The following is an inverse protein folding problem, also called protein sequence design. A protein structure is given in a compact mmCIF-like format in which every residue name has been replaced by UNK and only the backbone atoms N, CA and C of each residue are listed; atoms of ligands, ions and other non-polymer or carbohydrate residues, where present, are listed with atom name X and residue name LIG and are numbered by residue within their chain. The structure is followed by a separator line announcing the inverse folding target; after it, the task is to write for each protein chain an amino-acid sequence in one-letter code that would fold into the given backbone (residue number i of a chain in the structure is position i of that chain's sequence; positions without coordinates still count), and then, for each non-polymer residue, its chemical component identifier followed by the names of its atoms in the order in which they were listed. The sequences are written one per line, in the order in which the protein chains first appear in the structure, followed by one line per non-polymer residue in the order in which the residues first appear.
data_IF_446591400205
#
_entry.id   IF_446591400205
#
_cell.length_a   1.000
_cell.length_b   1.000
_cell.length_c   1.000
_cell.angle_alpha   90.00
_cell.angle_beta   90.00
_cell.angle_gamma   90.00
#
_symmetry.space_group_name_H-M   'P 1'
#
loop_
_entity.id
_entity.type
_entity.pdbx_description
1 polymer ?
#
# COMPACT_ATOMS: atom_id res chain seq x y z
N UNK A 1 24.70 -42.63 8.71
CA UNK A 1 24.02 -41.82 9.49
C UNK A 1 24.83 -40.88 9.86
N UNK A 2 24.89 -39.81 9.78
CA UNK A 2 24.58 -38.86 10.25
C UNK A 2 24.20 -37.69 9.96
N UNK A 3 23.62 -37.00 11.36
CA UNK A 3 22.44 -36.74 11.42
C UNK A 3 23.24 -34.81 12.04
N UNK A 4 23.05 -34.18 11.30
CA UNK A 4 23.75 -32.62 11.31
C UNK A 4 22.72 -32.19 12.05
N UNK A 5 22.88 -31.31 12.76
CA UNK A 5 21.53 -30.25 13.49
C UNK A 5 22.05 -29.07 13.04
N UNK A 6 20.85 -28.41 11.99
CA UNK A 6 20.94 -27.18 12.04
C UNK A 6 21.01 -26.04 13.47
N UNK A 7 21.38 -25.38 14.25
CA UNK A 7 21.30 -24.35 14.68
C UNK A 7 20.86 -23.07 14.17
N UNK A 8 19.18 -22.86 14.31
CA UNK A 8 18.52 -21.59 14.17
C UNK A 8 19.65 -20.52 14.93
N UNK A 9 20.08 -19.39 14.27
CA UNK A 9 20.65 -17.94 14.89
C UNK A 9 19.81 -17.00 14.54
N UNK A 10 18.62 -17.07 15.88
CA UNK A 10 17.84 -16.03 16.34
C UNK A 10 18.42 -14.52 16.30
N UNK A 11 18.58 -13.90 15.19
CA UNK A 11 18.93 -12.68 15.50
C UNK A 11 18.18 -11.45 16.24
N UNK A 12 18.47 -11.21 17.33
CA UNK A 12 17.85 -10.52 18.21
C UNK A 12 18.04 -9.10 17.87
N UNK A 13 16.73 -8.12 16.84
CA UNK A 13 17.25 -6.71 16.69
C UNK A 13 17.50 -5.98 18.01
N UNK A 14 18.60 -5.68 18.51
CA UNK A 14 18.77 -5.03 19.69
C UNK A 14 18.46 -3.48 19.56
N UNK A 15 17.52 -2.50 20.50
CA UNK A 15 17.66 -1.67 20.70
C UNK A 15 17.56 -0.40 19.66
N UNK A 16 16.61 0.03 19.28
CA UNK A 16 16.35 1.66 18.58
C UNK A 16 16.49 2.67 19.72
N UNK A 17 17.52 3.17 19.39
CA UNK A 17 17.56 4.55 20.56
C UNK A 17 16.30 5.27 20.66
N UNK A 18 15.54 5.74 21.13
CA UNK A 18 14.96 6.83 21.39
C UNK A 18 15.48 8.54 21.14
N UNK A 19 15.33 8.62 20.87
CA UNK A 19 15.65 10.60 20.51
C UNK A 19 15.24 11.14 21.66
N UNK A 20 16.11 12.25 21.51
CA UNK A 20 15.52 13.08 22.84
C UNK A 20 14.61 14.17 22.44
N UNK A 21 13.38 14.51 23.01
CA UNK A 21 12.38 15.31 22.92
C UNK A 21 12.62 16.94 23.13
N UNK A 22 12.86 17.86 22.04
CA UNK A 22 12.94 19.52 21.79
C UNK A 22 11.81 19.87 22.59
N UNK A 23 12.53 21.23 23.28
CA UNK A 23 11.94 21.96 24.39
C UNK A 23 10.92 22.57 23.77
N UNK A 24 9.44 22.71 23.98
CA UNK A 24 8.41 23.43 23.58
C UNK A 24 8.85 25.19 24.16
N UNK A 25 8.38 26.28 23.62
CA UNK A 25 7.87 27.21 23.87
C UNK A 25 6.30 27.56 24.74
N UNK A 26 6.41 28.90 25.19
CA UNK A 26 5.32 28.89 26.09
C UNK A 26 4.28 30.08 25.14
N UNK A 27 2.87 29.22 25.56
CA UNK A 27 1.60 30.54 25.98
C UNK A 27 1.23 31.18 24.97
N UNK A 28 -0.23 30.94 24.51
CA UNK A 28 -1.21 31.30 24.08
C UNK A 28 -2.61 31.06 24.48
N UNK A 29 -2.89 32.11 24.77
CA UNK A 29 -4.36 32.32 25.46
C UNK A 29 -5.58 31.57 24.76
N UNK A 30 -6.33 31.28 25.85
CA UNK A 30 -7.66 30.23 25.63
C UNK A 30 -8.90 31.02 24.97
N UNK A 31 -8.84 30.64 23.69
CA UNK A 31 -10.23 30.35 22.90
C UNK A 31 -10.45 28.90 22.49
N UNK A 32 -11.18 28.35 22.63
CA UNK A 32 -11.38 27.01 22.55
C UNK A 32 -11.17 26.55 21.04
N UNK A 33 -9.72 26.07 21.10
CA UNK A 33 -9.19 25.44 19.52
C UNK A 33 -10.03 24.28 19.28
N UNK A 34 -10.35 24.24 17.55
CA UNK A 34 -10.84 23.39 17.22
C UNK A 34 -9.89 22.14 17.32
N UNK A 35 -10.47 20.94 17.74
CA UNK A 35 -9.80 19.54 17.64
C UNK A 35 -9.23 19.67 16.51
N UNK A 36 -7.63 18.91 16.76
CA UNK A 36 -6.62 19.09 15.96
C UNK A 36 -7.03 18.30 14.43
N UNK A 37 -7.02 18.92 13.11
CA UNK A 37 -7.81 18.42 12.12
C UNK A 37 -6.46 16.68 11.88
N UNK A 38 -7.28 15.52 11.78
CA UNK A 38 -7.02 14.81 11.57
C UNK A 38 -6.11 14.40 10.31
N UNK A 39 -6.18 15.25 9.19
CA UNK A 39 -5.56 15.66 7.62
C UNK A 39 -6.12 16.33 7.14
N UNK A 40 -5.55 15.78 5.09
CA UNK A 40 -6.11 17.13 4.47
C UNK A 40 -7.81 16.62 4.44
N UNK A 41 -8.12 15.14 4.50
CA UNK A 41 -9.55 14.04 4.22
C UNK A 41 -10.31 14.18 5.76
N UNK A 42 -10.01 15.16 6.95
CA UNK A 42 -10.72 15.58 8.01
C UNK A 42 -12.20 15.76 7.82
N UNK A 43 -13.08 15.23 8.38
CA UNK A 43 -14.73 15.09 7.93
C UNK A 43 -15.45 14.20 6.60
N UNK A 44 -14.07 13.92 5.95
CA UNK A 44 -14.59 12.62 5.27
C UNK A 44 -14.89 11.13 5.64
N UNK A 45 -15.99 10.38 5.42
CA UNK A 45 -16.75 9.32 5.79
C UNK A 45 -16.36 8.34 5.03
N UNK A 46 -15.94 7.44 5.19
CA UNK A 46 -15.82 5.84 4.14
C UNK A 46 -15.92 5.36 4.75
N UNK A 47 -17.28 4.08 3.80
CA UNK A 47 -17.97 3.07 4.23
C UNK A 47 -17.06 1.99 3.73
N UNK A 48 -16.27 1.25 4.04
CA UNK A 48 -15.22 0.48 3.72
C UNK A 48 -15.80 -0.85 3.71
N UNK A 49 -16.68 -1.73 2.81
CA UNK A 49 -17.22 -2.98 2.83
C UNK A 49 -15.88 -3.99 1.90
N UNK A 50 -14.72 -3.49 1.42
CA UNK A 50 -13.76 -4.07 0.96
C UNK A 50 -13.12 -5.55 1.43
N UNK A 51 -12.86 -6.39 0.98
CA UNK A 51 -11.85 -7.10 1.31
C UNK A 51 -10.56 -7.68 1.08
N UNK A 52 -9.44 -8.58 1.31
CA UNK A 52 -8.12 -8.78 0.91
C UNK A 52 -7.11 -7.68 0.87
N UNK A 53 -7.08 -7.36 -0.40
CA UNK A 53 -5.87 -6.17 -0.52
C UNK A 53 -6.12 -5.13 -1.31
N UNK A 54 -6.34 -5.07 -2.39
CA UNK A 54 -6.76 -4.07 -3.28
C UNK A 54 -7.50 -2.44 -2.30
N UNK A 55 -8.66 -2.98 -2.26
CA UNK A 55 -9.85 -2.23 -1.35
C UNK A 55 -9.34 -1.85 0.51
N UNK A 56 -9.01 -2.52 0.89
CA UNK A 56 -8.28 -2.36 2.33
C UNK A 56 -7.06 -1.45 1.96
N UNK A 57 -6.49 -1.30 0.56
CA UNK A 57 -4.86 -0.96 1.08
C UNK A 57 -5.37 1.10 0.28
N UNK A 58 -6.71 0.81 -0.95
CA UNK A 58 -7.02 2.08 -0.69
C UNK A 58 -7.62 2.84 0.59
N UNK A 59 -8.53 2.13 1.26
CA UNK A 59 -9.47 2.67 2.42
C UNK A 59 -8.67 2.67 3.87
N UNK A 60 -7.38 2.01 3.63
CA UNK A 60 -6.36 2.73 4.48
C UNK A 60 -5.30 3.87 3.96
N UNK A 61 -5.23 4.49 2.47
CA UNK A 61 -4.60 5.65 2.24
C UNK A 61 -5.46 6.85 2.71
N UNK A 62 -6.89 6.50 2.60
CA UNK A 62 -7.91 7.43 2.74
C UNK A 62 -7.96 7.52 4.27
N UNK A 63 -7.45 6.70 5.32
CA UNK A 63 -7.45 6.91 6.70
C UNK A 63 -6.25 7.50 7.17
N UNK A 64 -5.37 7.31 6.46
CA UNK A 64 -3.84 8.04 6.43
C UNK A 64 -3.47 9.55 6.26
N UNK A 65 -4.73 9.50 4.90
CA UNK A 65 -5.30 11.31 4.89
C UNK A 65 -5.74 12.21 5.90
N UNK A 66 -6.56 10.91 6.62
CA UNK A 66 -7.43 11.70 7.82
C UNK A 66 -8.60 11.41 7.60
N UNK A 67 -9.25 10.80 6.59
CA UNK A 67 -10.95 10.15 6.88
C UNK A 67 -11.19 9.22 7.58
N UNK A 68 -12.42 9.67 8.02
CA UNK A 68 -13.01 8.31 9.37
C UNK A 68 -13.74 7.15 8.19
N UNK A 69 -12.81 6.01 8.61
CA UNK A 69 -12.98 4.78 7.90
C UNK A 69 -13.60 3.66 8.77
N UNK A 70 -14.78 3.01 8.37
CA UNK A 70 -15.23 2.45 8.64
C UNK A 70 -15.18 1.02 8.14
N UNK A 71 -14.34 0.09 8.30
CA UNK A 71 -14.37 -1.17 7.92
C UNK A 71 -15.11 -1.97 8.47
N UNK A 72 -16.23 -2.06 7.30
CA UNK A 72 -17.35 -3.49 7.75
C UNK A 72 -16.81 -5.31 7.60
N UNK A 73 -16.88 -5.98 8.40
CA UNK A 73 -16.80 -7.18 8.41
C UNK A 73 -17.28 -7.88 8.83
N UNK A 74 -17.81 -9.35 7.66
CA UNK A 74 -19.04 -10.45 8.37
C UNK A 74 -18.84 -10.68 9.71
N UNK A 75 -19.58 -11.26 10.70
CA UNK A 75 -19.28 -11.74 11.95
C UNK A 75 -18.55 -13.07 12.22
N UNK A 76 -17.95 -13.47 12.92
CA UNK A 76 -16.68 -14.68 13.35
C UNK A 76 -15.75 -14.70 12.59
N UNK A 77 -15.60 -14.70 11.33
CA UNK A 77 -14.13 -15.27 10.69
C UNK A 77 -13.74 -13.54 10.03
N UNK A 78 -14.27 -12.69 10.14
CA UNK A 78 -14.34 -11.28 9.54
C UNK A 78 -13.38 -11.68 7.93
N UNK A 79 -12.46 -10.57 7.79
CA UNK A 79 -11.57 -10.50 6.64
C UNK A 79 -10.51 -11.66 6.10
N UNK A 80 -10.80 -11.90 5.68
CA UNK A 80 -9.93 -13.33 4.77
C UNK A 80 -8.41 -13.06 5.15
N UNK A 81 -7.87 -11.97 5.16
CA UNK A 81 -6.67 -11.58 5.48
C UNK A 81 -6.36 -11.99 7.19
N UNK A 82 -7.55 -12.15 7.75
CA UNK A 82 -6.77 -12.11 9.12
C UNK A 82 -6.71 -13.29 9.38
N UNK A 83 -6.73 -14.65 8.26
CA UNK A 83 -6.32 -16.19 8.75
C UNK A 83 -5.09 -16.08 7.74
N UNK A 84 -4.05 -15.61 7.64
CA UNK A 84 -2.88 -15.73 6.80
C UNK A 84 -1.69 -15.76 8.08
N UNK A 85 -0.71 -16.72 7.53
CA UNK A 85 0.38 -16.59 8.31
C UNK A 85 1.39 -15.83 7.59
N UNK A 86 2.44 -15.65 8.29
CA UNK A 86 2.75 -15.49 10.15
C UNK A 86 1.68 -15.02 10.31
N UNK A 87 1.44 -15.59 12.10
CA UNK A 87 0.65 -14.57 13.06
C UNK A 87 1.36 -14.40 14.40
N UNK A 88 1.18 -13.59 14.83
CA UNK A 88 1.36 -13.09 16.25
C UNK A 88 0.47 -12.73 17.05
N UNK A 89 0.06 -13.29 18.23
CA UNK A 89 -0.50 -13.29 18.98
C UNK A 89 -2.09 -13.50 18.64
N UNK A 90 -2.47 -14.10 17.60
CA UNK A 90 -3.78 -14.23 16.91
C UNK A 90 -3.90 -13.49 15.62
N UNK A 91 -2.73 -12.59 15.93
CA UNK A 91 -3.02 -11.59 14.67
C UNK A 91 -2.07 -11.61 13.31
N UNK A 92 -2.76 -11.84 12.21
CA UNK A 92 -2.26 -11.94 10.78
C UNK A 92 -1.31 -10.62 10.50
N UNK A 93 0.21 -10.88 10.10
CA UNK A 93 0.55 -10.21 9.44
C UNK A 93 -0.19 -9.15 8.12
N UNK A 94 -0.30 -10.03 7.61
CA UNK A 94 -0.98 -9.30 6.29
C UNK A 94 -2.27 -8.42 6.69
N UNK A 95 -3.40 -8.62 7.33
CA UNK A 95 -4.33 -7.86 8.05
C UNK A 95 -3.54 -6.57 8.66
N UNK A 96 -2.77 -6.18 9.34
CA UNK A 96 -2.23 -5.52 10.31
C UNK A 96 -1.47 -4.78 9.50
N UNK A 97 -1.02 -5.38 8.32
CA UNK A 97 -0.14 -4.27 7.39
C UNK A 97 -1.01 -3.17 6.51
N UNK A 98 -2.35 -3.72 6.15
CA UNK A 98 -3.27 -2.76 5.52
C UNK A 98 -4.63 -2.45 6.35
N UNK A 99 -4.91 -2.16 7.22
CA UNK A 99 -6.11 -1.74 8.14
C UNK A 99 -5.71 -0.78 8.96
N UNK A 100 -4.98 -0.17 9.34
CA UNK A 100 -4.93 0.90 10.50
C UNK A 100 -5.49 2.09 10.23
N UNK A 101 -5.71 2.91 10.90
CA UNK A 101 -6.37 4.00 10.76
C UNK A 101 -7.92 3.93 10.48
N UNK A 102 -8.78 2.56 10.90
CA UNK A 102 -9.85 2.13 10.43
C UNK A 102 -10.81 1.95 12.08
N UNK A 103 -12.13 1.92 11.80
CA UNK A 103 -12.94 1.42 12.79
C UNK A 103 -13.32 0.30 12.13
N UNK A 104 -13.65 -0.48 13.39
CA UNK A 104 -14.36 -2.39 13.13
C UNK A 104 -15.39 -2.12 13.53
N UNK A 105 -16.12 -2.81 12.42
CA UNK A 105 -17.62 -3.25 12.52
C UNK A 105 -17.92 -4.77 12.06
N UNK A 106 -18.49 -5.11 12.67
CA UNK A 106 -18.97 -6.55 12.63
C UNK A 106 -20.12 -6.27 12.52
N UNK A 107 -20.53 -6.75 11.04
CA UNK A 107 -22.12 -6.82 10.95
C UNK A 107 -22.22 -7.72 9.47
N UNK A 108 -23.38 -8.63 9.87
CA UNK A 108 -23.88 -9.63 9.04
C UNK A 108 -24.86 -9.17 7.90
N UNK A 109 -24.35 -8.41 6.73
CA UNK A 109 -25.13 -8.04 5.57
C UNK A 109 -26.03 -8.48 4.68
N UNK A 110 -26.17 -9.93 4.90
CA UNK A 110 -27.05 -10.85 4.41
C UNK A 110 -28.41 -10.63 5.19
N UNK A 111 -27.72 -10.66 6.86
CA UNK A 111 -29.31 -10.35 7.26
C UNK A 111 -30.05 -8.63 7.29
N UNK A 112 -31.65 -8.82 6.80
CA UNK A 112 -32.34 -7.51 6.51
C UNK A 112 -32.10 -6.53 7.59
N UNK A 113 -31.58 -6.87 8.95
CA UNK A 113 -31.16 -6.06 9.85
C UNK A 113 -29.79 -5.48 9.61
N UNK A 114 -28.85 -6.30 9.35
CA UNK A 114 -27.70 -6.02 8.99
C UNK A 114 -27.17 -4.98 7.74
N UNK A 115 -28.36 -5.41 6.81
CA UNK A 115 -28.57 -4.63 5.57
C UNK A 115 -28.88 -2.95 5.64
N UNK A 116 -29.79 -2.78 6.76
CA UNK A 116 -30.29 -1.98 7.49
C UNK A 116 -29.42 -0.90 8.23
N UNK A 117 -28.67 -1.75 8.91
CA UNK A 117 -27.35 -1.12 9.65
C UNK A 117 -26.55 0.12 8.65
N UNK A 118 -26.14 -0.82 7.52
CA UNK A 118 -25.57 -0.14 6.70
C UNK A 118 -26.29 0.81 5.85
N UNK A 119 -27.44 0.70 5.14
CA UNK A 119 -28.27 1.73 4.82
C UNK A 119 -28.00 2.93 5.84
N UNK A 120 -28.08 3.22 6.79
CA UNK A 120 -28.30 3.88 7.98
C UNK A 120 -26.80 4.56 7.92
N UNK A 121 -25.99 3.54 7.93
CA UNK A 121 -24.56 4.42 7.52
C UNK A 121 -23.89 5.18 6.36
N UNK A 122 -24.81 4.81 5.17
CA UNK A 122 -25.00 5.15 3.60
C UNK A 122 -25.22 6.49 3.87
N UNK A 123 -26.87 6.96 4.74
CA UNK A 123 -26.90 8.35 4.86
C UNK A 123 -25.87 9.19 5.45
N UNK A 124 -24.93 8.46 5.92
CA UNK A 124 -24.02 9.50 7.03
C UNK A 124 -22.33 9.47 6.21
N UNK A 125 -22.04 8.86 4.66
CA UNK A 125 -21.09 8.43 4.90
C UNK A 125 -20.76 9.63 3.75
N UNK A 126 -19.76 10.07 3.33
CA UNK A 126 -19.32 10.93 2.10
C UNK A 126 -18.57 9.42 0.98
N UNK A 127 -18.28 8.20 1.04
CA UNK A 127 -17.94 7.62 0.35
C UNK A 127 -18.33 6.00 0.64
N UNK A 128 -18.53 5.43 -0.83
CA UNK A 128 -18.27 3.30 -0.17
C UNK A 128 -17.87 3.36 -0.96
N UNK A 129 -16.76 2.30 -0.85
CA UNK A 129 -15.73 1.45 -1.51
C UNK A 129 -16.39 -0.44 -1.15
N UNK A 130 -16.36 -0.57 -2.39
CA UNK A 130 -16.30 -2.43 -2.18
C UNK A 130 -15.52 -2.66 -3.09
N UNK A 131 -15.01 -4.11 -2.94
CA UNK A 131 -14.34 -5.10 -4.45
C UNK A 131 -15.31 -6.17 -4.06
N UNK A 132 -16.18 -6.05 -4.20
CA UNK A 132 -16.60 -7.57 -4.53
C UNK A 132 -17.26 -7.61 -6.27
N UNK A 133 -17.81 -9.24 -6.36
CA UNK A 133 -17.84 -9.73 -7.85
C UNK A 133 -18.72 -8.93 -8.41
N UNK A 134 -19.23 -8.48 -9.42
CA UNK A 134 -20.36 -7.63 -10.29
C UNK A 134 -21.50 -8.51 -10.09
N UNK A 135 -22.74 -7.61 -9.67
CA UNK A 135 -24.17 -8.06 -9.23
C UNK A 135 -23.99 -8.66 -7.73
N UNK A 136 -22.83 -8.78 -7.01
CA UNK A 136 -22.81 -9.16 -5.69
C UNK A 136 -23.56 -7.75 -4.54
N UNK A 137 -22.83 -6.65 -4.47
CA UNK A 137 -23.78 -5.63 -4.14
C UNK A 137 -25.07 -5.72 -4.90
N UNK A 138 -25.54 -5.45 -5.65
CA UNK A 138 -27.23 -5.39 -6.05
C UNK A 138 -27.85 -6.57 -5.49
N UNK A 139 -27.16 -8.09 -4.88
CA UNK A 139 -28.73 -8.84 -4.87
C UNK A 139 -27.79 -8.90 -3.27
N UNK A 140 -27.36 -7.88 -2.45
CA UNK A 140 -27.51 -7.58 -1.07
C UNK A 140 -28.30 -6.51 -0.93
N UNK A 141 -28.52 -5.88 -1.63
CA UNK A 141 -29.22 -4.44 -2.14
C UNK A 141 -28.05 -3.14 -1.47
N UNK A 142 -27.33 -3.41 -1.95
CA UNK A 142 -26.24 -2.36 -1.28
C UNK A 142 -25.79 -1.81 -2.91
N UNK A 143 -26.43 -2.36 -3.99
CA UNK A 143 -25.94 -1.74 -5.11
C UNK A 143 -25.72 -0.24 -5.74
N UNK A 144 -25.04 0.19 -6.38
CA UNK A 144 -25.05 1.60 -6.40
C UNK A 144 -25.92 2.71 -6.52
N UNK A 145 -27.07 2.35 -7.60
CA UNK A 145 -28.37 2.53 -7.96
C UNK A 145 -28.93 3.06 -6.90
N UNK A 146 -29.26 1.40 -6.02
CA UNK A 146 -29.75 1.70 -4.78
C UNK A 146 -29.64 3.29 -3.47
N UNK A 147 -28.11 2.63 -3.79
CA UNK A 147 -27.92 3.53 -2.62
C UNK A 147 -27.52 5.53 -2.84
N UNK A 148 -27.25 5.22 -4.03
CA UNK A 148 -27.47 6.80 -4.52
C UNK A 148 -28.61 7.01 -4.77
N UNK A 149 -29.55 6.69 -4.85
CA UNK A 149 -31.14 6.93 -4.39
C UNK A 149 -31.06 7.52 -2.80
N UNK A 150 -30.79 6.65 -1.96
CA UNK A 150 -30.89 7.19 -1.02
C UNK A 150 -29.95 8.01 -0.30
N UNK A 151 -28.47 8.31 -0.65
CA UNK A 151 -27.87 9.78 -0.57
C UNK A 151 -27.70 10.16 -2.06
N UNK A 152 -27.78 10.77 -2.06
CA UNK A 152 -27.37 11.33 -3.67
C UNK A 152 -26.12 12.34 -3.63
N UNK A 153 -25.34 12.54 -2.93
CA UNK A 153 -24.23 13.22 -2.47
C UNK A 153 -22.61 11.75 -2.72
N UNK A 154 -23.37 10.87 -2.70
CA UNK A 154 -22.87 9.36 -1.76
C UNK A 154 -21.54 9.48 -3.32
N UNK A 155 -20.42 8.96 -3.13
CA UNK A 155 -19.32 8.53 -4.00
C UNK A 155 -19.55 6.75 -3.91
N UNK A 156 -20.23 6.17 -4.67
CA UNK A 156 -19.80 4.52 -4.72
C UNK A 156 -18.66 4.42 -5.54
N UNK A 157 -17.81 3.95 -5.22
CA UNK A 157 -16.67 3.12 -5.55
C UNK A 157 -16.35 1.49 -6.05
N UNK A 158 -16.77 0.93 -6.88
CA UNK A 158 -16.65 -0.45 -7.07
C UNK A 158 -15.25 -0.62 -7.87
N UNK A 159 -14.56 -1.60 -7.10
CA UNK A 159 -12.83 -1.89 -7.74
C UNK A 159 -12.88 -3.83 -7.94
N UNK A 160 -13.08 -3.84 -9.24
CA UNK A 160 -13.58 -5.49 -9.99
C UNK A 160 -11.89 -5.66 -10.13
N UNK A 161 -11.87 -7.01 -10.60
CA UNK A 161 -10.62 -7.66 -11.49
C UNK A 161 -10.82 -7.11 -13.58
N UNK A 162 -12.10 -6.86 -13.62
CA UNK A 162 -11.75 -6.55 -15.15
C UNK A 162 -13.37 -5.70 -15.12
N UNK A 163 -13.74 -4.58 -14.18
CA UNK A 163 -15.13 -3.61 -13.90
C UNK A 163 -16.16 -4.41 -14.74
N UNK A 164 -17.29 -3.71 -14.22
CA UNK A 164 -18.90 -3.96 -14.37
C UNK A 164 -18.98 -4.98 -15.45
N UNK A 165 -18.59 -4.36 -16.61
CA UNK A 165 -19.04 -4.76 -18.19
C UNK A 165 -17.81 -4.85 -18.69
N UNK A 166 -18.38 -5.70 -20.11
CA UNK A 166 -17.38 -6.19 -21.04
C UNK A 166 -17.10 -7.87 -20.83
N UNK A 167 -16.50 -8.22 -21.52
CA UNK A 167 -16.57 -9.75 -21.92
C UNK A 167 -15.76 -10.87 -20.56
N UNK A 168 -14.96 -9.99 -19.67
CA UNK A 168 -14.32 -10.71 -18.57
C UNK A 168 -15.50 -10.47 -17.42
N UNK A 169 -15.95 -9.33 -17.07
CA UNK A 169 -16.65 -8.84 -15.88
C UNK A 169 -17.75 -9.94 -15.18
N UNK A 170 -17.69 -11.15 -15.63
CA UNK A 170 -17.77 -12.17 -14.32
C UNK A 170 -16.55 -12.81 -13.64
N UNK A 171 -15.54 -12.81 -14.49
CA UNK A 171 -14.73 -13.87 -14.11
C UNK A 171 -14.09 -13.22 -12.96
N UNK A 172 -13.97 -14.58 -11.96
CA UNK A 172 -12.87 -14.11 -10.98
C UNK A 172 -11.50 -13.81 -10.90
N UNK A 173 -10.69 -13.08 -10.31
CA UNK A 173 -9.24 -12.74 -10.48
C UNK A 173 -8.60 -12.46 -9.30
N UNK A 174 -7.23 -13.19 -8.80
CA UNK A 174 -6.49 -12.36 -8.11
C UNK A 174 -5.60 -11.54 -8.40
N UNK A 175 -4.60 -10.61 -7.85
CA UNK A 175 -3.50 -9.90 -8.42
C UNK A 175 -2.56 -10.28 -9.43
N UNK A 176 -1.77 -11.90 -9.18
CA UNK A 176 -1.31 -12.38 -10.48
C UNK A 176 -2.08 -13.12 -11.32
N UNK A 177 -3.30 -13.13 -11.25
CA UNK A 177 -3.83 -13.14 -12.86
C UNK A 177 -3.91 -11.90 -13.64
N UNK A 178 -4.11 -11.16 -12.90
CA UNK A 178 -4.28 -9.36 -13.49
C UNK A 178 -2.69 -9.15 -14.01
N UNK A 179 -1.80 -9.89 -13.28
CA UNK A 179 -0.14 -9.60 -13.47
C UNK A 179 -0.42 -10.07 -15.22
N UNK A 180 -0.81 -11.43 -15.06
CA UNK A 180 -0.14 -12.43 -16.16
C UNK A 180 -1.32 -11.64 -17.48
N UNK A 181 -1.94 -11.29 -17.24
CA UNK A 181 -3.02 -10.49 -18.16
C UNK A 181 -2.53 -9.00 -19.11
N UNK A 182 -2.31 -8.13 -18.25
CA UNK A 182 -1.62 -7.09 -18.36
C UNK A 182 -0.49 -7.27 -19.00
N UNK A 183 0.01 -8.26 -19.52
CA UNK A 183 1.38 -8.49 -19.92
C UNK A 183 2.97 -7.93 -19.00
N UNK A 184 2.50 -7.47 -18.15
CA UNK A 184 3.75 -6.91 -16.77
C UNK A 184 5.10 -8.17 -16.95
N UNK A 185 3.57 -9.63 -16.68
CA UNK A 185 4.46 -10.58 -16.78
C UNK A 185 5.54 -11.67 -17.78
N UNK A 186 5.32 -10.86 -19.19
CA UNK A 186 6.17 -11.26 -20.24
C UNK A 186 7.30 -9.97 -20.06
N UNK A 187 7.19 -9.12 -19.24
CA UNK A 187 8.03 -8.40 -19.27
C UNK A 187 9.48 -8.61 -18.15
N UNK A 188 9.03 -8.71 -16.94
CA UNK A 188 9.68 -9.01 -15.65
C UNK A 188 10.43 -10.46 -16.14
N UNK A 189 12.02 -10.07 -15.15
CA UNK A 189 12.47 -11.63 -15.32
C UNK A 189 13.57 -11.39 -16.17
N UNK A 190 14.54 -12.45 -16.05
CA UNK A 190 15.52 -12.75 -16.57
C UNK A 190 15.48 -12.35 -18.47
N UNK A 191 16.64 -12.63 -18.96
CA UNK A 191 16.41 -12.84 -20.81
C UNK A 191 16.45 -13.86 -20.86
N UNK A 192 15.36 -14.33 -21.67
CA UNK A 192 15.38 -15.88 -22.31
C UNK A 192 14.43 -16.94 -20.64
N UNK A 193 14.13 -16.33 -19.64
CA UNK A 193 13.67 -16.63 -18.51
C UNK A 193 12.36 -17.07 -18.78
N UNK A 194 11.18 -18.26 -17.76
CA UNK A 194 10.20 -18.00 -18.09
C UNK A 194 9.52 -16.67 -17.56
N UNK A 195 8.06 -16.37 -17.94
CA UNK A 195 7.18 -15.53 -17.07
C UNK A 195 7.32 -15.67 -15.32
N UNK A 196 7.85 -13.71 -15.27
CA UNK A 196 7.88 -14.15 -13.55
C UNK A 196 6.84 -12.77 -13.51
N UNK A 197 6.34 -13.07 -12.13
CA UNK A 197 5.55 -12.16 -11.35
C UNK A 197 6.23 -11.33 -10.82
N UNK A 198 6.16 -9.90 -10.58
CA UNK A 198 6.50 -9.02 -9.73
C UNK A 198 6.63 -9.63 -8.02
N UNK A 199 7.73 -9.03 -7.21
CA UNK A 199 7.81 -9.55 -6.15
C UNK A 199 6.40 -8.87 -5.03
N UNK A 200 5.79 -7.70 -5.45
CA UNK A 200 4.89 -7.02 -4.87
C UNK A 200 3.83 -7.65 -5.02
N UNK A 201 2.40 -7.18 -4.88
CA UNK A 201 1.41 -7.39 -5.41
C UNK A 201 0.69 -5.76 -6.38
N UNK A 202 1.28 -6.24 -7.14
CA UNK A 202 1.84 -4.39 -8.20
C UNK A 202 -0.24 -4.47 -8.47
N UNK A 203 -0.56 -5.39 -9.47
CA UNK A 203 -2.10 -5.14 -9.69
C UNK A 203 -2.77 -4.40 -9.14
N UNK A 204 -3.09 -5.50 -7.11
CA UNK A 204 -3.60 -4.65 -5.60
C UNK A 204 -2.88 -2.93 -5.81
N UNK A 205 -2.15 -3.62 -5.62
CA UNK A 205 -1.54 -1.98 -4.63
C UNK A 205 -1.53 -0.69 -6.01
N UNK A 206 -1.42 -1.16 -7.42
CA UNK A 206 -1.75 -0.29 -8.14
C UNK A 206 -3.39 0.44 -8.60
N UNK A 207 -3.99 -0.55 -8.49
CA UNK A 207 -5.64 -0.67 -7.90
C UNK A 207 -5.85 0.11 -6.71
N UNK A 208 -5.51 -0.21 -5.68
CA UNK A 208 -5.61 0.89 -4.77
C UNK A 208 -5.14 1.92 -5.06
N UNK A 209 -3.97 2.62 -5.06
CA UNK A 209 -3.85 4.15 -5.75
C UNK A 209 -4.80 4.37 -6.48
N UNK A 210 -5.11 4.01 -7.85
CA UNK A 210 -5.78 4.62 -8.85
C UNK A 210 -7.54 4.77 -8.34
N UNK A 211 -8.16 3.77 -6.77
CA UNK A 211 -9.21 3.71 -6.46
C UNK A 211 -9.26 5.43 -5.81
N UNK A 212 -8.00 5.35 -5.25
CA UNK A 212 -8.01 6.50 -4.35
C UNK A 212 -7.75 7.85 -4.86
N UNK A 213 -7.23 8.21 -5.89
CA UNK A 213 -7.31 8.89 -7.38
C UNK A 213 -8.64 9.24 -7.44
N UNK A 214 -9.31 8.11 -7.88
CA UNK A 214 -10.79 8.16 -8.27
C UNK A 214 -11.88 8.61 -7.49
N UNK A 215 -11.62 8.41 -5.92
CA UNK A 215 -12.31 9.06 -5.09
C UNK A 215 -12.02 10.20 -4.84
N UNK A 216 -11.12 10.78 -5.16
CA UNK A 216 -10.70 12.59 -4.33
C UNK A 216 -10.98 13.40 -5.19
N UNK A 217 -10.48 12.36 -6.98
CA UNK A 217 -11.26 13.51 -7.84
C UNK A 217 -12.76 13.31 -8.22
N UNK A 218 -13.46 12.52 -7.42
CA UNK A 218 -15.08 12.47 -7.16
C UNK A 218 -15.40 13.34 -6.19
N UNK A 219 -14.82 13.08 -4.99
CA UNK A 219 -14.94 14.19 -4.12
C UNK A 219 -14.45 15.94 -4.35
N UNK A 220 -13.89 15.83 -4.99
CA UNK A 220 -13.03 17.64 -5.86
C UNK A 220 -14.73 17.71 -6.86
N UNK A 221 -14.84 16.98 -7.38
CA UNK A 221 -16.36 17.32 -8.40
C UNK A 221 -17.65 17.56 -7.37
N UNK A 222 -17.82 16.46 -6.48
CA UNK A 222 -18.74 16.87 -5.60
C UNK A 222 -19.10 17.77 -4.86
N UNK A 223 -17.83 18.88 -4.52
CA UNK A 223 -17.91 19.72 -3.85
C UNK A 223 -18.39 21.14 -4.56
N UNK A 224 -18.20 20.87 -5.70
CA UNK A 224 -18.79 21.81 -7.09
C UNK A 224 -20.36 21.57 -7.72
N UNK A 225 -20.29 20.44 -7.58
CA UNK A 225 -21.57 19.87 -8.12
C UNK A 225 -22.63 19.96 -7.74
N UNK A 226 -22.28 19.14 -5.53
CA UNK A 226 -23.51 19.28 -4.77
C UNK A 226 -23.82 17.42 -4.83
N UNK A 227 -23.47 16.61 -5.64
CA UNK A 227 -23.72 15.43 -6.55
C UNK A 227 -22.35 14.57 -6.15
N UNK A 228 -22.94 13.42 -5.88
CA UNK A 228 -22.30 12.14 -6.06
C UNK A 228 -21.86 11.08 -7.12
N UNK A 229 -21.31 10.12 -7.06
CA UNK A 229 -21.48 9.40 -8.45
C UNK A 229 -20.83 7.97 -8.27
N UNK A 230 -21.35 7.19 -9.37
CA UNK A 230 -20.22 5.90 -9.52
C UNK A 230 -19.15 5.77 -10.14
N UNK A 231 -18.11 5.21 -9.50
CA UNK A 231 -16.82 4.94 -9.81
C UNK A 231 -16.63 3.33 -10.23
N UNK A 232 -16.37 3.32 -11.29
CA UNK A 232 -15.88 1.55 -11.97
C UNK A 232 -14.76 1.20 -12.38
N UNK A 233 -14.23 0.73 -11.16
CA UNK A 233 -12.75 0.72 -11.62
C UNK A 233 -12.15 0.02 -11.93
N UNK A 234 -11.32 -1.09 -12.91
CA UNK A 234 -11.18 -2.48 -13.07
C UNK A 234 -9.41 -2.39 -13.01
N UNK A 235 -9.22 -3.53 -12.05
CA UNK A 235 -7.77 -3.85 -11.81
C UNK A 235 -6.67 -3.88 -13.27
N UNK A 236 -7.40 -4.42 -14.09
CA UNK A 236 -7.12 -4.74 -15.62
C UNK A 236 -6.61 -3.50 -16.05
N UNK A 237 -6.93 -2.56 -16.01
CA UNK A 237 -7.37 -1.75 -16.91
C UNK A 237 -6.26 -0.34 -16.23
N UNK A 238 -6.26 -0.44 -14.72
CA UNK A 238 -4.86 -0.02 -14.01
C UNK A 238 -3.69 -0.61 -14.32
N UNK A 239 -3.48 -1.30 -14.37
CA UNK A 239 -2.18 -2.33 -14.62
C UNK A 239 -2.21 -2.20 -16.10
N UNK A 240 -2.55 -2.20 -17.53
CA UNK A 240 -2.98 -1.85 -18.67
C UNK A 240 -2.27 0.04 -18.81
N UNK A 241 -2.80 0.90 -17.77
CA UNK A 241 -2.75 2.21 -17.93
C UNK A 241 -0.73 2.36 -17.14
N UNK A 242 -0.60 1.39 -16.64
CA UNK A 242 1.00 1.36 -16.04
C UNK A 242 1.73 0.58 -16.96
N UNK A 243 1.28 0.44 -18.05
CA UNK A 243 2.73 -0.23 -19.41
C UNK A 243 3.01 1.24 -19.96
N UNK A 244 2.49 2.31 -19.68
CA UNK A 244 3.39 3.39 -20.37
C UNK A 244 3.91 3.10 -21.77
N UNK A 245 5.48 3.17 -21.59
CA UNK A 245 6.04 3.26 -23.04
C UNK A 245 6.18 2.30 -23.18
N UNK A 246 6.17 1.19 -22.65
CA UNK A 246 5.97 -0.32 -23.35
C UNK A 246 4.86 -0.71 -24.17
N UNK A 247 4.39 -0.13 -23.78
CA UNK A 247 2.50 0.10 -24.81
C UNK A 247 2.62 0.98 -26.27
N UNK A 248 3.41 1.91 -26.14
CA UNK A 248 3.60 2.97 -26.80
C UNK A 248 4.89 2.08 -28.26
N UNK A 249 6.07 1.81 -27.34
CA UNK A 249 6.84 0.91 -28.16
C UNK A 249 5.95 0.03 -29.01
N UNK A 250 4.89 -1.00 -28.79
CA UNK A 250 4.45 -2.07 -29.33
C UNK A 250 3.89 -1.58 -30.52
N UNK A 251 2.90 -0.64 -30.52
CA UNK A 251 2.38 0.66 -31.20
C UNK A 251 3.18 1.11 -32.03
N UNK A 252 4.27 1.80 -31.98
CA UNK A 252 5.07 1.99 -33.32
C UNK A 252 6.30 0.98 -33.81
N UNK A 253 6.17 -0.17 -33.19
CA UNK A 253 7.32 -0.71 -33.97
C UNK A 253 6.60 -2.41 -34.03
N UNK A 254 5.35 -2.73 -33.81
CA UNK A 254 4.75 -4.11 -33.86
C UNK A 254 5.13 -4.96 -33.26
N UNK A 255 6.05 -4.95 -32.37
CA UNK A 255 7.28 -5.75 -31.72
C UNK A 255 7.01 -5.63 -30.00
N UNK A 256 6.95 -6.58 -29.04
CA UNK A 256 6.91 -7.11 -27.76
C UNK A 256 8.33 -6.47 -27.17
N UNK A 257 7.99 -6.14 -26.28
CA UNK A 257 9.67 -6.01 -25.65
C UNK A 257 10.37 -6.77 -24.90
N UNK A 258 11.31 -7.30 -25.37
CA UNK A 258 11.87 -8.37 -24.51
C UNK A 258 12.34 -8.88 -22.99
N UNK A 259 12.25 -9.56 -22.16
CA UNK A 259 12.91 -9.14 -20.74
C UNK A 259 14.42 -9.06 -21.21
N UNK A 260 14.62 -8.04 -19.67
CA UNK A 260 15.94 -7.48 -19.99
C UNK A 260 16.70 -7.65 -18.33
N UNK A 261 15.83 -8.30 -17.83
CA UNK A 261 16.26 -8.46 -16.17
C UNK A 261 16.37 -7.11 -15.59
N UNK A 262 17.25 -6.55 -15.04
CA UNK A 262 17.93 -5.21 -14.19
C UNK A 262 17.88 -4.28 -15.09
N UNK A 263 18.31 -4.39 -16.36
CA UNK A 263 19.01 -3.52 -17.39
C UNK A 263 17.63 -2.89 -18.10
N UNK A 264 17.59 -1.96 -18.52
CA UNK A 264 17.43 -0.76 -19.02
C UNK A 264 17.53 -1.20 -20.77
N UNK A 265 16.24 -1.33 -21.60
CA UNK A 265 16.82 -1.32 -23.06
C UNK A 265 17.02 -0.39 -23.80
N UNK A 266 16.85 0.72 -24.04
CA UNK A 266 17.65 1.84 -24.17
C UNK A 266 19.02 2.59 -24.13
N UNK A 267 19.63 1.85 -22.47
CA UNK A 267 20.01 2.93 -22.08
C UNK A 267 21.45 2.17 -21.42
N UNK A 268 22.75 2.45 -21.84
CA UNK A 268 23.89 1.88 -21.30
C UNK A 268 24.80 2.47 -20.55
N UNK A 269 25.64 2.46 -19.46
CA UNK A 269 25.51 1.19 -18.66
C UNK A 269 24.00 1.96 -17.48
N UNK A 270 22.77 0.83 -17.41
CA UNK A 270 21.88 1.13 -16.44
C UNK A 270 21.46 -0.54 -16.11
N UNK A 271 21.81 -0.46 -14.84
CA UNK A 271 21.43 -2.21 -14.00
C UNK A 271 21.76 -2.38 -13.26
N UNK A 272 21.74 -3.51 -12.46
CA UNK A 272 22.54 -4.45 -11.66
C UNK A 272 23.87 -4.79 -11.93
N UNK A 273 24.57 -4.23 -10.87
CA UNK A 273 25.96 -4.89 -11.16
C UNK A 273 26.86 -5.54 -9.64
N UNK A 274 27.36 -6.88 -9.86
CA UNK A 274 28.03 -7.85 -8.90
C UNK A 274 29.08 -6.74 -8.39
N UNK A 275 29.05 -6.99 -7.12
CA UNK A 275 30.26 -6.35 -5.74
C UNK A 275 30.98 -7.56 -5.67
N UNK A 276 31.93 -7.59 -4.59
CA UNK A 276 32.20 -8.62 -4.40
C UNK A 276 31.61 -9.19 -2.81
N UNK A 277 30.74 -8.48 -2.84
CA UNK A 277 29.63 -9.04 -1.21
C UNK A 277 28.33 -8.68 -1.50
N UNK A 278 27.75 -8.29 -3.07
CA UNK A 278 26.05 -8.00 -2.89
C UNK A 278 26.23 -7.59 -4.64
N UNK A 279 25.39 -6.86 -4.54
CA UNK A 279 24.97 -6.12 -6.05
C UNK A 279 24.16 -4.25 -5.56
N UNK A 280 25.31 -3.35 -6.95
CA UNK A 280 24.88 -2.38 -6.32
C UNK A 280 23.89 -1.26 -8.03
N UNK A 281 23.12 -1.15 -8.23
CA UNK A 281 22.63 -0.43 -9.26
C UNK A 281 23.21 0.72 -9.72
N UNK A 282 23.37 0.88 -10.69
CA UNK A 282 24.37 2.10 -11.77
C UNK A 282 23.31 3.00 -12.93
N UNK A 283 22.68 4.01 -12.89
CA UNK A 283 21.78 4.26 -14.21
C UNK A 283 22.31 5.82 -14.78
N UNK A 284 22.85 5.36 -15.87
CA UNK A 284 23.07 6.42 -16.79
C UNK A 284 22.27 6.83 -17.83
N UNK A 285 21.92 7.92 -16.55
CA UNK A 285 20.18 8.62 -17.82
C UNK A 285 20.66 9.63 -18.63
N UNK A 286 22.07 10.12 -18.72
CA UNK A 286 22.43 11.22 -19.60
C UNK A 286 24.45 10.96 -20.28
N UNK A 287 24.49 11.88 -21.05
CA UNK A 287 25.72 11.50 -21.52
C UNK A 287 27.09 12.02 -20.39
N UNK A 288 26.50 12.78 -19.80
CA UNK A 288 27.66 13.40 -18.47
C UNK A 288 27.93 12.27 -17.58
N UNK A 289 27.30 11.42 -17.75
CA UNK A 289 27.24 10.21 -16.19
C UNK A 289 28.54 9.61 -17.14
N UNK A 290 28.47 9.08 -18.00
CA UNK A 290 29.62 7.90 -18.70
C UNK A 290 30.95 8.34 -18.14
N UNK A 291 31.76 9.75 -18.56
CA UNK A 291 33.02 10.31 -18.14
C UNK A 291 32.91 9.68 -16.70
N UNK A 292 31.63 9.86 -15.41
CA UNK A 292 32.04 10.12 -14.52
C UNK A 292 32.12 8.52 -14.00
N UNK A 293 31.68 7.70 -14.62
CA UNK A 293 31.36 6.44 -14.10
C UNK A 293 32.84 5.74 -14.52
N UNK A 294 33.66 6.39 -15.94
CA UNK A 294 34.87 5.77 -15.71
C UNK A 294 35.55 6.07 -15.43
N UNK A 295 35.38 7.58 -14.95
CA UNK A 295 36.56 8.06 -13.62
C UNK A 295 36.16 7.02 -12.43
N UNK A 296 35.30 6.99 -12.04
CA UNK A 296 34.77 6.15 -10.76
C UNK A 296 35.05 4.54 -10.81
N UNK A 297 35.52 3.96 -11.87
CA UNK A 297 35.55 2.51 -12.24
C UNK A 297 37.17 2.60 -12.18
N UNK A 298 38.53 3.73 -12.44
CA UNK A 298 40.18 3.93 -13.04
C UNK A 298 40.07 3.88 -14.57
N UNK A 299 39.18 3.67 -15.05
CA UNK A 299 39.30 3.27 -16.34
C UNK A 299 38.62 4.76 -17.56
N UNK A 300 39.08 5.94 -17.03
CA UNK A 300 39.05 7.38 -17.74
C UNK A 300 39.37 7.02 -19.01
N UNK A 301 40.14 6.64 -19.70
CA UNK A 301 40.52 6.63 -20.92
C UNK A 301 38.94 5.72 -22.34
N UNK A 302 38.13 5.49 -21.00
CA UNK A 302 36.87 4.30 -22.13
C UNK A 302 35.58 5.73 -22.10
N UNK A 303 36.49 6.80 -21.67
CA UNK A 303 35.29 8.04 -21.74
C UNK A 303 35.60 8.98 -23.26
N UNK A 304 37.03 8.50 -23.40
CA UNK A 304 37.37 9.53 -25.04
C UNK A 304 37.29 8.34 -25.59
N UNK A 305 37.29 6.74 -25.68
CA UNK A 305 37.12 6.00 -26.41
C UNK A 305 35.52 6.18 -27.71
N UNK A 306 36.06 6.22 -28.63
CA UNK A 306 35.03 6.57 -29.93
C UNK A 306 33.99 5.28 -30.08
N UNK A 307 34.83 3.96 -29.80
CA UNK A 307 33.45 3.15 -29.89
C UNK A 307 32.16 3.07 -28.30
N UNK A 308 32.44 3.90 -27.32
CA UNK A 308 31.46 4.36 -26.43
C UNK A 308 31.21 5.74 -25.81
N UNK A 309 31.54 6.85 -26.64
CA UNK A 309 31.28 8.16 -26.50
C UNK A 309 29.82 8.57 -26.82
N UNK A 310 29.03 7.83 -27.12
CA UNK A 310 27.29 7.82 -27.38
C UNK A 310 26.08 6.81 -26.51
N UNK A 311 25.65 6.89 -25.96
CA UNK A 311 24.58 6.03 -25.49
C UNK A 311 24.43 5.13 -26.85
N UNK A 312 24.37 5.26 -27.79
CA UNK A 312 23.77 4.93 -28.96
C UNK A 312 24.67 3.55 -29.36
N UNK A 313 26.09 3.65 -29.56
CA UNK A 313 27.11 2.69 -29.46
C UNK A 313 27.44 2.17 -28.26
N UNK A 314 26.93 2.47 -26.89
CA UNK A 314 26.86 1.88 -25.64
C UNK A 314 25.65 0.79 -25.77
N UNK A 315 24.84 1.44 -26.20
CA UNK A 315 23.50 0.21 -26.51
C UNK A 315 24.01 -0.70 -27.25
N UNK A 316 24.89 -0.44 -28.43
CA UNK A 316 25.29 -1.53 -29.77
C UNK A 316 26.31 -2.47 -29.52
N UNK A 317 27.30 -1.78 -28.18
CA UNK A 317 28.03 -2.72 -27.25
C UNK A 317 27.74 -3.29 -26.01
N UNK A 318 26.09 -3.28 -25.83
CA UNK A 318 26.47 -3.40 -24.58
C UNK A 318 26.86 -4.66 -23.36
N UNK A 319 26.99 -5.68 -24.16
CA UNK A 319 28.00 -6.84 -23.51
C UNK A 319 29.18 -6.31 -23.16
N UNK A 320 30.25 -5.69 -24.23
CA UNK A 320 31.26 -4.91 -24.09
C UNK A 320 31.53 -4.21 -22.37
N UNK A 321 30.04 -3.24 -22.57
CA UNK A 321 30.59 -2.33 -21.23
C UNK A 321 29.79 -2.96 -19.86
N UNK A 322 29.01 -3.91 -20.16
CA UNK A 322 28.44 -4.27 -19.34
C UNK A 322 29.45 -5.45 -18.46
N UNK A 323 30.22 -5.67 -19.05
CA UNK A 323 31.61 -7.08 -18.46
C UNK A 323 32.65 -5.77 -18.10
N UNK A 324 32.61 -4.60 -19.26
CA UNK A 324 34.03 -4.06 -18.40
C UNK A 324 33.36 -3.48 -16.78
N UNK A 325 31.99 -3.22 -16.81
CA UNK A 325 31.93 -2.89 -15.50
C UNK A 325 31.45 -3.98 -14.33
N UNK A 326 31.26 -5.17 -14.59
CA UNK A 326 31.49 -6.48 -13.80
C UNK A 326 32.65 -6.52 -13.22
N UNK A 327 33.92 -6.36 -14.34
CA UNK A 327 35.11 -7.03 -14.16
C UNK A 327 35.63 -6.04 -12.80
N UNK A 328 35.64 -4.66 -13.44
CA UNK A 328 35.76 -3.40 -12.95
C UNK A 328 34.90 -3.24 -10.95
N UNK A 329 34.00 -3.56 -10.66
CA UNK A 329 33.12 -3.85 -9.76
C UNK A 329 33.35 -5.23 -8.87
N UNK A 330 34.17 -6.14 -9.49
CA UNK A 330 34.36 -7.45 -8.43
C UNK A 330 34.99 -7.40 -7.49
N UNK A 331 36.09 -6.07 -7.62
CA UNK A 331 37.53 -5.87 -6.20
C UNK A 331 37.17 -5.80 -5.60
N UNK A 332 35.75 -4.75 -4.96
CA UNK A 332 35.64 -4.09 -4.00
C UNK A 332 34.00 -4.36 -3.29
N UNK A 333 33.89 -3.75 -2.17
CA UNK A 333 32.44 -4.38 -1.32
C UNK A 333 31.67 -3.22 -1.91
N UNK A 334 30.40 -3.11 -1.69
CA UNK A 334 29.19 -2.92 -2.33
C UNK A 334 29.07 -0.81 -1.25
N UNK A 335 29.84 -1.20 -0.08
CA UNK A 335 29.96 -0.25 0.93
C UNK A 335 31.04 1.03 0.18
N UNK A 336 32.43 0.34 -0.14
CA UNK A 336 33.18 0.87 -0.61
C UNK A 336 32.82 1.12 -1.96
N UNK A 337 31.88 0.97 -3.05
CA UNK A 337 31.73 1.63 -3.65
C UNK A 337 30.56 2.28 -4.34
N UNK A 338 29.57 2.40 -3.45
CA UNK A 338 28.90 3.51 -2.64
C UNK A 338 29.52 4.41 -2.14
N UNK A 339 30.76 4.88 -2.01
CA UNK A 339 31.26 5.83 -1.58
C UNK A 339 31.87 6.61 -2.64
N UNK A 340 32.92 5.42 -3.43
CA UNK A 340 33.53 6.22 -4.63
C UNK A 340 32.49 6.42 -5.60
N UNK A 341 31.31 6.03 -6.00
CA UNK A 341 30.07 6.59 -6.94
C UNK A 341 29.99 7.55 -6.87
N UNK A 342 29.60 7.88 -5.30
CA UNK A 342 29.10 9.37 -4.33
C UNK A 342 29.82 10.21 -4.93
N UNK A 343 31.02 10.25 -4.40
CA UNK A 343 32.57 10.85 -4.56
C UNK A 343 32.31 11.66 -6.31
N UNK A 344 32.12 10.68 -7.32
CA UNK A 344 32.23 11.05 -8.75
C UNK A 344 30.59 11.43 -9.00
N UNK A 345 29.79 11.84 -7.94
CA UNK A 345 28.44 12.14 -8.26
C UNK A 345 27.36 11.25 -9.78
N UNK A 346 27.78 9.86 -9.50
CA UNK A 346 27.18 8.90 -10.53
C UNK A 346 26.13 8.40 -9.38
N UNK A 347 24.65 8.42 -10.32
CA UNK A 347 23.80 7.73 -9.96
C UNK A 347 23.87 6.73 -9.72
N UNK A 348 23.70 5.73 -8.12
CA UNK A 348 23.53 4.47 -8.41
C UNK A 348 22.98 4.34 -6.41
N UNK A 349 22.54 2.77 -6.03
CA UNK A 349 22.07 2.47 -5.14
C UNK A 349 22.63 1.23 -4.84
N UNK A 350 22.65 0.58 -3.36
CA UNK A 350 22.83 -0.38 -2.80
C UNK A 350 21.84 -1.41 -3.07
N UNK A 351 21.48 -2.65 -3.66
CA UNK A 351 20.35 -3.54 -3.43
C UNK A 351 20.04 -4.19 -2.46
N UNK A 352 19.42 -3.41 -1.22
CA UNK A 352 19.21 -3.65 -0.05
C UNK A 352 17.89 -4.62 0.08
N UNK A 353 17.91 -5.62 1.59
CA UNK A 353 17.20 -6.27 1.94
C UNK A 353 16.13 -5.88 2.97
N UNK A 354 14.82 -6.29 2.51
CA UNK A 354 13.80 -5.25 3.62
C UNK A 354 14.30 -5.09 4.79
N UNK A 355 15.01 -6.01 5.64
CA UNK A 355 15.35 -5.88 6.86
C UNK A 355 16.40 -4.24 6.94
N UNK A 356 17.00 -4.36 6.27
CA UNK A 356 18.08 -3.43 6.22
C UNK A 356 17.09 -2.50 5.52
N UNK A 357 16.60 -2.10 5.07
CA UNK A 357 15.32 -0.80 4.33
C UNK A 357 14.88 -0.05 5.49
N UNK A 358 14.14 -1.29 6.25
CA UNK A 358 13.57 -1.03 7.85
C UNK A 358 14.30 0.02 8.45
N UNK A 359 15.84 -0.10 8.52
CA UNK A 359 17.15 0.14 9.29
C UNK A 359 17.27 1.57 8.67
N UNK A 360 17.34 1.62 7.60
CA UNK A 360 18.16 2.73 6.76
C UNK A 360 17.92 4.22 7.00
N UNK A 361 19.04 4.89 7.85
CA UNK A 361 19.15 5.90 8.05
C UNK A 361 17.84 7.25 7.45
N UNK A 362 18.14 7.12 6.13
CA UNK A 362 17.08 7.60 5.42
C UNK A 362 15.58 7.48 5.46
N UNK A 363 15.17 6.25 5.55
CA UNK A 363 14.12 5.77 5.88
C UNK A 363 13.57 6.19 7.37
N UNK A 364 14.24 6.04 8.81
CA UNK A 364 14.16 6.39 9.85
C UNK A 364 14.05 7.89 9.83
N UNK A 365 15.17 8.62 9.17
CA UNK A 365 14.92 10.28 9.44
C UNK A 365 13.54 10.61 8.65
N UNK A 366 12.82 9.92 7.71
CA UNK A 366 11.46 10.17 7.06
C UNK A 366 10.79 9.95 8.07
N UNK A 367 10.87 9.12 9.12
CA UNK A 367 9.60 8.50 10.50
C UNK A 367 8.94 7.45 9.31
N UNK A 368 9.45 6.68 8.15
CA UNK A 368 8.63 5.57 8.08
C UNK A 368 8.74 4.43 8.24
N UNK A 369 9.16 4.42 9.53
CA UNK A 369 9.19 2.98 10.39
C UNK A 369 8.56 3.75 11.90
N UNK A 370 7.55 3.85 12.25
CA UNK A 370 6.65 3.99 13.46
C UNK A 370 6.69 2.64 14.14
N UNK A 371 6.08 3.12 15.54
CA UNK A 371 4.99 1.96 16.79
C UNK A 371 3.74 2.07 16.83
N UNK A 372 2.57 1.15 17.03
CA UNK A 372 1.56 1.26 17.44
C UNK A 372 1.76 0.59 18.85
N UNK A 373 0.82 0.72 19.80
CA UNK A 373 0.59 0.01 20.71
C UNK A 373 -1.20 -0.63 20.52
N UNK A 374 -0.99 -2.16 19.78
CA UNK A 374 -2.01 -2.80 19.53
C UNK A 374 -2.28 -3.35 20.78
N UNK A 375 -3.98 -3.90 20.40
CA UNK A 375 -4.56 -4.02 21.94
C UNK A 375 -3.95 -6.10 22.20
N UNK A 376 -3.46 -6.64 21.24
CA UNK A 376 -3.03 -8.32 21.27
C UNK A 376 -1.79 -8.08 21.13
N UNK A 377 -1.06 -7.33 20.48
CA UNK A 377 0.67 -7.71 19.96
C UNK A 377 1.53 -6.79 20.38
N UNK A 378 0.45 -5.42 21.45
CA UNK A 378 1.13 -4.84 21.97
C UNK A 378 2.25 -3.96 21.33
N UNK A 379 3.07 -3.67 21.66
CA UNK A 379 3.98 -2.76 20.65
C UNK A 379 4.55 -3.31 19.46
N UNK A 380 4.69 -2.42 18.47
CA UNK A 380 4.82 -3.19 17.05
C UNK A 380 5.09 -2.10 16.70
N UNK A 381 6.25 -2.10 15.43
CA UNK A 381 6.66 -1.65 14.77
C UNK A 381 6.09 -1.86 13.26
N UNK A 382 5.93 -0.50 12.67
CA UNK A 382 5.57 -0.62 11.30
C UNK A 382 6.00 0.75 10.45
N UNK A 383 5.50 0.05 9.13
CA UNK A 383 5.90 1.61 8.10
C UNK A 383 4.46 2.35 8.43
N UNK A 384 4.63 3.81 8.53
CA UNK A 384 3.76 4.47 8.90
C UNK A 384 3.51 5.39 7.38
N UNK A 385 2.86 6.34 7.18
CA UNK A 385 2.49 7.65 6.10
C UNK A 385 3.54 7.53 4.91
N UNK A 386 3.70 6.82 3.59
CA UNK A 386 4.62 7.55 2.91
C UNK A 386 4.02 9.03 2.23
N UNK A 387 2.80 8.88 2.44
CA UNK A 387 2.44 10.91 2.03
C UNK A 387 2.46 11.48 3.52
N UNK A 388 3.71 12.93 3.84
CA UNK A 388 3.61 13.19 4.49
C UNK A 388 3.15 15.20 4.48
N UNK A 389 2.04 15.41 5.28
CA UNK A 389 1.80 16.86 5.26
C UNK A 389 2.56 17.42 6.67
N UNK A 390 3.49 18.46 6.18
CA UNK A 390 3.99 18.99 7.43
C UNK A 390 2.99 20.01 8.85
N UNK A 391 2.34 20.39 7.76
CA UNK A 391 0.77 20.92 9.09
C UNK A 391 0.09 19.89 9.70
N UNK A 392 0.39 18.46 9.31
CA UNK A 392 -0.34 17.56 9.97
C UNK A 392 0.48 16.11 10.47
N UNK A 393 1.76 16.17 11.37
CA UNK A 393 2.40 15.16 11.13
C UNK A 393 2.37 14.58 12.78
N UNK A 394 1.88 15.05 13.55
CA UNK A 394 1.84 15.18 14.78
C UNK A 394 -0.08 14.41 14.92
N UNK A 395 -0.08 13.49 14.13
CA UNK A 395 -1.56 12.97 14.21
C UNK A 395 -1.06 11.47 14.43
N UNK A 396 -1.56 10.85 15.01
CA UNK A 396 -1.26 9.69 15.28
C UNK A 396 -1.55 8.40 14.77
N UNK A 397 -1.24 7.30 14.04
CA UNK A 397 -1.29 6.38 13.56
C UNK A 397 -2.35 5.59 14.36
N UNK A 398 -3.79 5.26 14.04
CA UNK A 398 -4.40 4.28 14.96
C UNK A 398 -4.25 2.98 14.19
N UNK A 399 -3.69 1.43 15.56
CA UNK A 399 -3.51 0.42 14.93
C UNK A 399 -4.74 -0.05 14.34
N UNK A 400 -4.79 -1.11 13.06
CA UNK A 400 -5.68 -2.21 13.04
C UNK A 400 -6.91 -2.30 14.04
N UNK A 401 -7.98 -2.47 13.67
CA UNK A 401 -9.23 -2.60 14.84
C UNK A 401 -8.96 -4.21 14.89
N UNK A 402 -9.06 -4.75 15.88
CA UNK A 402 -9.89 -6.00 16.25
C UNK A 402 -11.34 -6.18 15.59
N UNK A 403 -12.03 -7.91 15.29
CA UNK A 403 -13.36 -7.57 14.28
C UNK A 403 -14.00 -6.92 15.57
N UNK A 404 -14.81 -6.04 15.06
CA UNK A 404 -15.70 -5.65 15.55
C UNK A 404 -15.82 -4.91 16.88
N UNK A 405 -14.53 -4.69 17.01
CA UNK A 405 -13.93 -3.90 18.44
C UNK A 405 -14.12 -2.15 18.26
N UNK A 406 -15.39 -1.62 17.38
CA UNK A 406 -15.99 -0.20 17.43
C UNK A 406 -17.54 -0.61 17.09
N UNK A 407 -18.28 -1.66 17.14
CA UNK A 407 -19.53 -1.64 17.00
C UNK A 407 -19.97 -1.06 17.89
N UNK A 408 -20.33 -1.00 19.54
CA UNK A 408 -20.80 0.13 19.59
C UNK A 408 -20.20 1.29 19.44
N UNK A 409 -19.31 1.65 19.61
CA UNK A 409 -19.25 3.15 19.19
C UNK A 409 -19.89 3.76 17.59
N UNK A 410 -20.11 2.89 16.59
CA UNK A 410 -20.59 2.95 15.26
C UNK A 410 -21.89 3.19 15.57
N UNK A 411 -22.10 2.43 16.02
CA UNK A 411 -23.78 2.05 16.46
C UNK A 411 -24.33 2.97 16.71
N UNK A 412 -24.13 3.46 18.54
CA UNK A 412 -24.27 4.29 19.66
C UNK A 412 -24.04 5.49 18.95
N UNK A 413 -23.28 6.07 18.83
CA UNK A 413 -22.59 7.57 18.88
C UNK A 413 -22.48 7.80 16.82
N UNK A 414 -22.46 7.27 16.28
CA UNK A 414 -22.49 7.22 14.62
C UNK A 414 -24.09 7.55 14.24
N UNK A 415 -24.82 6.24 14.68
CA UNK A 415 -26.06 5.88 14.15
C UNK A 415 -27.27 6.29 15.13
N UNK A 416 -26.74 6.73 16.22
CA UNK A 416 -27.57 6.79 17.68
C UNK A 416 -28.81 5.94 17.90
N UNK A 417 -28.30 4.42 17.84
CA UNK A 417 -29.14 3.14 18.25
C UNK A 417 -28.98 3.45 19.71
N UNK A 418 -30.26 2.92 20.51
CA UNK A 418 -30.55 2.85 21.96
C UNK A 418 -30.07 0.79 22.19
N UNK A 419 -29.52 1.29 23.61
CA UNK A 419 -29.44 0.12 24.06
C UNK A 419 -29.91 -1.14 22.96
N UNK A 420 -31.46 -1.32 23.57
CA UNK A 420 -32.28 -2.27 22.91
C UNK A 420 -32.15 -2.79 21.78
N UNK A 421 -32.22 -1.72 20.56
CA UNK A 421 -31.87 -1.99 19.69
C UNK A 421 -30.41 -2.82 19.43
N UNK A 422 -29.07 -2.38 19.90
CA UNK A 422 -27.87 -3.06 19.74
C UNK A 422 -28.24 -4.59 20.07
N UNK A 423 -28.66 -3.96 21.14
CA UNK A 423 -29.01 -5.94 22.26
C UNK A 423 -29.63 -6.61 20.83
N UNK A 424 -30.59 -6.05 20.68
CA UNK A 424 -31.58 -7.03 19.60
C UNK A 424 -30.62 -7.39 18.42
N UNK A 425 -29.66 -6.85 17.65
CA UNK A 425 -29.13 -6.82 16.90
C UNK A 425 -27.76 -8.29 17.28
N UNK A 426 -27.37 -7.71 18.44
CA UNK A 426 -26.78 -9.24 19.04
C UNK A 426 -26.72 -10.48 19.10
N UNK A 427 -28.11 -10.26 20.05
CA UNK A 427 -29.13 -11.54 20.42
C UNK A 427 -29.22 -12.34 18.71
N UNK A 428 -29.72 -11.67 17.74
CA UNK A 428 -29.78 -12.22 16.38
C UNK A 428 -28.83 -12.13 15.56
N UNK A 429 -27.61 -12.19 16.06
CA UNK A 429 -26.41 -12.80 15.81
C UNK A 429 -25.97 -11.85 14.39
N UNK A 430 -26.64 -10.87 13.89
CA UNK A 430 -26.67 -9.96 13.00
C UNK A 430 -25.27 -8.90 13.02
N UNK A 431 -24.68 -8.80 14.49
CA UNK A 431 -23.51 -8.24 15.19
C UNK A 431 -22.63 -9.32 16.29
N UNK A 432 -21.72 -9.40 15.41
CA UNK A 432 -20.12 -9.83 17.02
C UNK A 432 -19.49 -9.28 17.14
N UNK A 433 -19.04 -9.38 18.68
CA UNK A 433 -17.98 -8.94 19.04
C UNK A 433 -16.38 -9.48 18.96
N UNK A 434 -15.77 -9.04 19.32
CA UNK A 434 -14.44 -10.68 19.18
C UNK A 434 -14.17 -10.79 20.16
N UNK A 435 -13.87 -12.15 20.30
CA UNK A 435 -14.11 -13.08 22.17
C UNK A 435 -12.91 -12.29 23.07
N UNK A 436 -11.95 -11.67 22.10
CA UNK A 436 -10.64 -11.41 22.81
C UNK A 436 -10.58 -9.62 23.33
N UNK A 437 -12.23 -8.94 23.13
CA UNK A 437 -12.32 -7.69 23.60
C UNK A 437 -11.64 -7.06 25.28
N UNK A 438 -10.76 -6.59 25.31
CA UNK A 438 -10.47 -6.26 26.96
C UNK A 438 -11.55 -5.73 27.39
N UNK A 439 -12.18 -6.19 28.97
CA UNK A 439 -13.20 -5.59 29.72
C UNK A 439 -13.19 -4.46 29.68
N UNK A 440 -14.09 -3.12 29.52
CA UNK A 440 -14.25 -2.16 29.45
C UNK A 440 -14.02 -1.76 30.80
N UNK A 441 -13.33 -0.90 31.12
CA UNK A 441 -13.22 -0.48 32.67
C UNK A 441 -13.62 -0.26 33.31
N UNK A 442 -13.97 -1.34 34.68
CA UNK A 442 -15.41 -0.60 35.36
C UNK A 442 -15.74 0.66 35.10
N UNK A 443 -16.80 1.45 35.40
CA UNK A 443 -16.36 2.88 35.50
C UNK A 443 -16.63 2.72 37.45
N UNK A 444 -15.50 3.50 37.38
CA UNK A 444 -15.08 3.68 39.13
C UNK A 444 -16.48 4.67 39.43
N UNK A 445 -17.10 3.74 40.29
CA UNK A 445 -18.38 4.49 41.17
C UNK A 445 -17.37 5.84 41.95
N UNK A 446 -17.93 6.59 41.78
CA UNK A 446 -18.17 8.21 42.75
C UNK A 446 -19.24 7.37 43.51
N UNK A 447 -18.60 6.84 44.75
CA UNK A 447 -19.06 6.99 46.11
C UNK A 447 -19.39 8.84 46.18
N UNK A 448 -20.68 9.33 46.90
CA UNK A 448 -21.31 10.86 47.21
C UNK A 448 -21.01 10.32 48.49
#
# INVERSE_FOLDING_TARGET
MHVTSHTSNTTTVRNVRTLPAQPGDESVTSGSMPSPSRGPLDGLRVLDLTRVLVGPFATMLLGDLGAEVIKVERPGDGDETRHVEPMRDGESHYFVAINRNKLGLAVDMKKPEGRQVLVDLVRQSDVLIENFRPGVAGRLGLGHEELLAINPRLIYCSVSAFGQTGPYSTRSAFDIAIQAMSGVMSLTGEPGGPPTRMGLPMADLCGGLYAVIAVLSAVYERERTGKGQFIDFAMLDGMVGMLMYMSTRVFMTGQDSPKSGTAHLGIVPYGAFPASDGYLVIANMGEQFWPKICAAIGRPELAADLRYDTNRKRVARRQEVDQVLKDALANRTVAEWDEILARHDVPHAPILEISEVLTNPQVLARGLVTEWEHPKIGRFPAVGRAIRFPSHLDVPLRPPPLLGQDNEHVLRELLGYDQERIEGLRRSGVISESPDRPAAPAADGVEV
#
